data_IF_696713331332
#
_entry.id   IF_696713331332
#
_cell.length_a   1.000
_cell.length_b   1.000
_cell.length_c   1.000
_cell.angle_alpha   90.00
_cell.angle_beta   90.00
_cell.angle_gamma   90.00
#
_symmetry.space_group_name_H-M   'P 1'
#
loop_
_entity.id
_entity.type
_entity.pdbx_description
1 polymer ?
#
# COMPACT_ATOMS: atom_id res chain seq x y z
N UNK A 1 4.86 -23.14 -3.51
CA UNK A 1 5.42 -22.88 -4.09
C UNK A 1 7.00 -22.10 -3.95
N UNK A 2 8.02 -21.93 -3.79
CA UNK A 2 9.34 -21.09 -3.95
C UNK A 2 8.83 -19.67 -4.06
N UNK A 3 8.60 -19.53 -5.19
CA UNK A 3 7.85 -18.13 -5.97
C UNK A 3 7.25 -17.41 -5.76
N UNK A 4 6.05 -18.43 -5.07
CA UNK A 4 4.80 -17.97 -4.07
C UNK A 4 5.16 -17.10 -2.61
N UNK A 5 6.51 -17.84 -1.87
CA UNK A 5 7.06 -16.74 -0.77
C UNK A 5 7.80 -16.07 -1.14
N UNK A 6 8.27 -15.43 -2.23
CA UNK A 6 8.95 -14.69 -2.51
C UNK A 6 7.86 -13.25 -3.43
N UNK A 7 6.73 -13.89 -3.68
CA UNK A 7 5.69 -12.98 -4.09
C UNK A 7 5.06 -12.49 -3.02
N UNK A 8 4.74 -12.99 -2.38
CA UNK A 8 4.51 -12.54 -0.35
C UNK A 8 4.98 -11.76 -0.20
N UNK A 9 6.50 -12.07 0.20
CA UNK A 9 7.15 -10.92 0.77
C UNK A 9 7.13 -9.40 0.28
N UNK A 10 7.39 -9.53 -0.90
CA UNK A 10 7.24 -8.20 -2.02
C UNK A 10 6.16 -7.23 -1.87
N UNK A 11 4.79 -8.30 -2.12
CA UNK A 11 3.88 -7.59 -1.68
C UNK A 11 3.91 -6.66 0.21
N UNK A 12 4.31 -7.68 1.17
CA UNK A 12 4.43 -7.17 2.26
C UNK A 12 5.08 -6.04 2.38
N UNK A 13 6.71 -6.33 2.02
CA UNK A 13 7.29 -4.88 1.77
C UNK A 13 6.57 -3.46 1.07
N UNK A 14 5.59 -3.85 -0.02
CA UNK A 14 4.91 -2.67 -0.50
C UNK A 14 3.83 -2.12 0.69
N UNK A 15 3.22 -2.96 1.41
CA UNK A 15 2.12 -2.62 2.53
C UNK A 15 2.67 -1.84 3.98
N UNK A 16 3.61 -2.45 4.07
CA UNK A 16 4.66 -1.52 5.76
C UNK A 16 5.17 -0.56 4.50
N UNK A 17 5.55 -0.38 3.50
CA UNK A 17 6.00 0.90 3.30
C UNK A 17 4.95 2.25 2.99
N UNK A 18 3.86 1.63 2.58
CA UNK A 18 2.66 2.36 2.22
C UNK A 18 2.11 2.84 3.99
N UNK A 19 2.30 2.01 4.62
CA UNK A 19 1.63 1.90 6.40
C UNK A 19 2.51 2.70 7.37
N UNK A 20 4.36 2.93 6.89
CA UNK A 20 5.18 4.13 7.63
C UNK A 20 4.82 4.94 6.85
N UNK A 21 4.75 5.26 5.56
CA UNK A 21 4.30 6.62 4.91
C UNK A 21 3.31 7.54 5.73
N UNK A 22 2.09 6.53 5.69
CA UNK A 22 1.15 7.35 6.06
C UNK A 22 0.78 7.73 7.40
N UNK A 23 1.58 6.97 8.28
CA UNK A 23 1.71 7.58 10.09
C UNK A 23 2.99 8.41 10.09
N UNK A 24 4.09 8.44 9.12
CA UNK A 24 5.27 9.61 9.75
C UNK A 24 4.57 10.85 9.04
N UNK A 25 3.62 11.08 7.98
CA UNK A 25 2.56 12.08 7.38
C UNK A 25 2.01 12.67 8.56
N UNK A 26 0.82 11.67 9.05
CA UNK A 26 0.14 11.98 10.38
C UNK A 26 1.02 12.57 11.10
N UNK A 27 1.68 11.67 11.73
CA UNK A 27 2.59 12.60 12.74
C UNK A 27 3.68 13.72 12.83
N UNK A 28 3.89 14.11 11.50
CA UNK A 28 3.99 15.27 10.52
C UNK A 28 3.15 16.60 10.82
N UNK A 29 2.05 16.17 10.32
CA UNK A 29 0.96 17.23 10.54
C UNK A 29 0.52 17.26 12.19
N UNK A 30 0.29 16.17 13.01
CA UNK A 30 0.32 16.49 14.46
C UNK A 30 1.35 17.32 14.60
N UNK A 31 2.43 17.22 14.58
CA UNK A 31 3.31 17.96 15.20
C UNK A 31 3.13 19.61 14.45
N UNK A 32 2.86 19.94 13.52
CA UNK A 32 2.95 21.32 12.63
C UNK A 32 1.36 21.87 13.52
N UNK A 33 0.36 21.05 13.28
CA UNK A 33 -0.76 21.82 13.67
C UNK A 33 -1.41 21.44 15.05
N UNK A 34 -0.44 21.84 16.21
CA UNK A 34 -0.49 22.08 17.52
C UNK A 34 -1.85 21.47 18.17
N UNK A 35 -2.38 20.07 17.71
CA UNK A 35 -3.43 19.88 18.71
C UNK A 35 -4.50 20.65 18.96
N UNK A 36 -4.72 21.10 18.04
CA UNK A 36 -6.17 22.17 18.02
C UNK A 36 -7.90 21.23 17.31
N UNK A 37 -7.64 20.41 16.61
CA UNK A 37 -8.85 19.74 15.91
C UNK A 37 -8.17 18.29 15.21
N UNK A 38 -8.87 17.55 15.12
CA UNK A 38 -8.24 16.22 15.10
C UNK A 38 -8.67 16.19 13.87
N UNK A 39 -10.25 16.80 13.35
CA UNK A 39 -10.89 16.89 12.15
C UNK A 39 -10.10 17.24 11.02
N UNK A 40 -9.49 18.41 11.54
CA UNK A 40 -8.84 19.36 10.27
C UNK A 40 -7.71 18.24 9.97
N UNK A 41 -6.64 17.82 10.90
CA UNK A 41 -5.95 16.92 10.83
C UNK A 41 -6.31 15.52 10.00
N UNK A 42 -7.04 14.68 10.11
CA UNK A 42 -7.75 13.85 9.05
C UNK A 42 -8.24 14.24 7.62
N UNK A 43 -9.16 15.58 7.69
CA UNK A 43 -8.89 15.96 6.50
C UNK A 43 -8.27 16.50 5.49
N UNK A 44 -7.07 16.77 6.34
CA UNK A 44 -5.47 17.66 4.78
C UNK A 44 -5.30 16.20 4.92
N UNK A 45 -4.41 15.39 5.95
CA UNK A 45 -4.09 14.24 5.74
C UNK A 45 -4.60 13.01 4.90
N UNK A 46 -5.60 13.08 4.95
CA UNK A 46 -6.90 12.27 3.55
C UNK A 46 -6.42 12.91 2.15
N UNK A 47 -6.51 14.36 2.02
CA UNK A 47 -6.21 15.17 1.13
C UNK A 47 -4.75 15.17 0.30
N UNK A 48 -3.68 14.80 1.18
CA UNK A 48 -2.52 15.45 0.71
C UNK A 48 -1.97 14.08 0.47
N UNK A 49 -2.52 12.49 1.07
CA UNK A 49 -2.07 11.31 1.00
C UNK A 49 -2.94 10.26 0.06
N UNK A 50 -3.61 10.88 0.25
CA UNK A 50 -4.98 9.48 -0.39
C UNK A 50 -4.52 9.16 -1.93
N UNK A 51 -4.42 10.19 -2.73
CA UNK A 51 -3.32 10.50 -3.87
C UNK A 51 -2.57 9.32 -4.37
N UNK A 52 -1.67 9.10 -3.24
CA UNK A 52 -0.50 8.91 -3.29
C UNK A 52 -0.68 7.39 -2.47
N UNK A 53 -1.42 6.95 -1.95
CA UNK A 53 -1.66 5.56 -1.48
C UNK A 53 -2.60 5.15 -2.27
N UNK A 54 -3.10 5.56 -3.12
CA UNK A 54 -4.15 5.05 -4.13
C UNK A 54 -3.53 4.66 -5.18
N UNK A 55 -2.54 5.84 -5.92
CA UNK A 55 -1.99 4.69 -6.82
C UNK A 55 -1.08 3.65 -6.63
N UNK A 56 0.05 3.57 -5.26
CA UNK A 56 0.59 2.44 -4.87
C UNK A 56 0.07 1.75 -4.75
N UNK A 57 -1.29 1.38 -3.68
CA UNK A 57 -2.10 0.44 -3.50
C UNK A 57 -2.68 -0.61 -5.40
N UNK A 58 -3.06 0.97 -5.98
CA UNK A 58 -3.74 0.23 -7.20
C UNK A 58 -2.25 -0.33 -8.95
N UNK A 59 -1.05 0.27 -8.10
CA UNK A 59 -0.35 -0.05 -9.11
C UNK A 59 0.17 -1.70 -8.40
N UNK A 60 0.10 -1.78 -7.44
CA UNK A 60 0.42 -2.95 -6.46
C UNK A 60 -0.82 -3.85 -6.88
N UNK A 61 -1.64 -3.54 -6.70
CA UNK A 61 -3.40 -4.37 -6.97
C UNK A 61 -2.52 -5.00 -8.54
N UNK A 62 -2.82 -3.81 -9.56
CA UNK A 62 -2.27 -4.57 -10.97
C UNK A 62 -1.29 -5.10 -11.50
N UNK A 63 -0.29 -5.15 -10.93
CA UNK A 63 0.84 -5.99 -10.72
C UNK A 63 0.71 -7.47 -10.35
N UNK A 64 -0.20 -7.59 -9.20
CA UNK A 64 -0.62 -8.87 -9.07
C UNK A 64 -1.75 -9.30 -9.77
N UNK A 65 -3.04 -9.11 -10.47
CA UNK A 65 -4.14 -8.81 -11.17
C UNK A 65 -3.71 -9.68 -12.22
N UNK A 66 -2.94 -9.99 -13.18
CA UNK A 66 -2.53 -11.05 -14.18
C UNK A 66 -1.46 -11.83 -14.07
N UNK A 67 -1.46 -11.93 -12.47
CA UNK A 67 -0.65 -13.09 -11.88
C UNK A 67 -2.07 -14.32 -11.29
N UNK A 68 -3.11 -13.60 -10.64
CA UNK A 68 -4.15 -14.20 -9.89
C UNK A 68 -5.06 -14.54 -10.75
N UNK A 69 -4.80 -13.86 -12.51
CA UNK A 69 -6.09 -14.51 -13.36
C UNK A 69 -5.86 -15.31 -14.60
N UNK A 70 -4.11 -16.01 -14.81
CA UNK A 70 -3.51 -16.83 -15.23
C UNK A 70 -4.16 -18.05 -14.82
N UNK A 71 -4.61 -18.50 -15.94
CA UNK A 71 -4.93 -20.24 -16.23
C UNK A 71 -3.87 -20.87 -16.64
N UNK A 72 -3.01 -20.35 -17.28
CA UNK A 72 -2.19 -21.34 -18.54
C UNK A 72 -0.72 -22.28 -17.91
N UNK A 73 -0.61 -23.05 -18.40
CA UNK A 73 0.54 -23.69 -18.24
C UNK A 73 2.03 -23.65 -17.74
N UNK A 74 2.13 -23.72 -16.48
CA UNK A 74 3.44 -22.95 -15.59
C UNK A 74 2.74 -22.56 -14.55
N UNK A 75 1.22 -22.38 -14.42
CA UNK A 75 0.92 -21.59 -13.24
C UNK A 75 0.75 -22.29 -11.61
N UNK A 76 1.26 -23.84 -11.75
CA UNK A 76 1.62 -24.43 -10.85
C UNK A 76 2.87 -23.89 -9.73
N UNK A 77 3.83 -23.57 -10.86
CA UNK A 77 5.11 -23.07 -10.21
C UNK A 77 5.08 -20.81 -9.72
N UNK A 78 4.38 -20.56 -10.44
CA UNK A 78 3.36 -19.12 -10.39
C UNK A 78 2.69 -18.45 -9.63
N UNK A 79 1.61 -19.82 -8.88
CA UNK A 79 0.80 -18.98 -8.45
C UNK A 79 1.21 -19.37 -6.97
N UNK A 80 0.96 -17.98 -6.05
CA UNK A 80 0.94 -18.43 -4.58
C UNK A 80 0.33 -19.59 -4.32
#
# INVERSE_FOLDING_TARGET
>A
SISAGVGFIALFGIAVLNGIMLISHFKQLIDSLAYHDLKAILRQGVDDKFRSILLTSLVAALGYLPMAISQGSGAEVQKP
#
